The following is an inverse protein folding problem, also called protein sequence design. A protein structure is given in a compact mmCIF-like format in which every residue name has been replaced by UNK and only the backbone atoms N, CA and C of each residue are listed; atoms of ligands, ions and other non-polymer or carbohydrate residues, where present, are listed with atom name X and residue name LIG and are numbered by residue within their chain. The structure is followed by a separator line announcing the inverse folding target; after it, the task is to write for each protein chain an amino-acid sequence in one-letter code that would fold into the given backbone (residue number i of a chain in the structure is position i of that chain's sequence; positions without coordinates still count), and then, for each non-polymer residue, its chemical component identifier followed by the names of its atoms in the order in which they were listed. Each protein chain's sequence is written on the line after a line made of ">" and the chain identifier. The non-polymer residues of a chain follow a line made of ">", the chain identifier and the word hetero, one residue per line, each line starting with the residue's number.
data_IF_801505399779
#
_entry.id   IF_801505399779
#
_cell.length_a   1.000
_cell.length_b   1.000
_cell.length_c   1.000
_cell.angle_alpha   90.00
_cell.angle_beta   90.00
_cell.angle_gamma   90.00
#
_symmetry.space_group_name_H-M   'P 1'
#
loop_
_entity.id
_entity.type
_entity.pdbx_description
1 polymer ?
#
# COMPACT_ATOMS: atom_id res chain seq x y z
N UNK A 1 -6.92 -9.63 12.15
CA UNK A 1 -7.35 -10.01 11.38
C UNK A 1 -7.77 -8.83 10.22
N UNK A 2 -7.94 -8.55 9.04
CA UNK A 2 -8.35 -7.18 8.57
C UNK A 2 -9.69 -7.29 8.64
N UNK A 3 -10.79 -6.24 8.82
CA UNK A 3 -12.46 -6.51 8.23
C UNK A 3 -12.54 -6.87 6.88
N UNK A 4 -11.60 -6.00 6.27
CA UNK A 4 -12.20 -6.36 4.42
C UNK A 4 -11.72 -6.76 4.05
N UNK A 5 -12.58 -7.56 3.09
CA UNK A 5 -12.01 -8.94 1.94
C UNK A 5 -11.12 -8.40 1.13
N UNK A 6 -11.32 -6.88 0.70
CA UNK A 6 -10.56 -6.28 -0.28
C UNK A 6 -8.99 -6.59 0.21
N UNK A 7 -9.01 -5.81 1.20
CA UNK A 7 -7.71 -5.73 1.92
C UNK A 7 -6.44 -7.03 2.15
N UNK A 8 -7.39 -8.46 2.43
CA UNK A 8 -6.83 -9.53 2.67
C UNK A 8 -6.97 -9.97 1.44
N UNK A 9 -6.95 -9.82 0.20
CA UNK A 9 -6.76 -10.32 -1.58
C UNK A 9 -6.03 -9.65 -1.97
N UNK A 10 -5.58 -8.26 -1.79
CA UNK A 10 -4.56 -7.17 -1.95
C UNK A 10 -3.36 -8.04 -1.69
N UNK A 11 -2.70 -8.62 -0.23
CA UNK A 11 -1.78 -8.71 0.17
C UNK A 11 -1.39 -10.12 -0.48
N UNK A 12 0.04 -10.39 -0.82
CA UNK A 12 0.71 -11.60 -0.77
C UNK A 12 0.60 -12.66 0.33
N UNK A 13 1.01 -13.58 -0.48
CA UNK A 13 1.12 -14.62 0.67
C UNK A 13 1.95 -14.55 1.64
N UNK A 14 2.91 -13.89 1.35
CA UNK A 14 4.11 -13.46 2.43
C UNK A 14 4.02 -11.98 3.70
N UNK A 15 2.77 -11.58 3.52
CA UNK A 15 2.50 -10.72 4.03
C UNK A 15 2.12 -10.87 5.69
N UNK A 16 3.38 -9.86 6.58
CA UNK A 16 2.64 -9.77 7.46
C UNK A 16 1.69 -8.70 8.06
N UNK A 17 0.87 -9.24 8.50
CA UNK A 17 -0.34 -8.87 9.36
C UNK A 17 -0.71 -8.81 10.84
N UNK A 18 0.04 -7.98 11.15
CA UNK A 18 0.23 -8.39 12.59
C UNK A 18 -0.53 -7.24 13.57
N UNK A 19 -0.93 -7.80 14.90
CA UNK A 19 -1.37 -6.47 15.94
C UNK A 19 -0.54 -7.02 16.69
N UNK A 20 0.14 -5.95 17.52
CA UNK A 20 0.84 -6.12 18.62
C UNK A 20 0.30 -5.03 19.56
N UNK A 21 0.06 -6.51 20.72
CA UNK A 21 -0.96 -6.37 22.12
C UNK A 21 0.38 -5.57 23.26
N UNK A 22 0.41 -4.86 23.61
CA UNK A 22 1.31 -4.26 24.49
C UNK A 22 0.89 -2.88 25.27
N UNK A 23 0.94 -3.10 26.48
CA UNK A 23 -0.11 -2.84 27.53
C UNK A 23 1.35 -1.14 28.18
N UNK A 24 2.65 -1.58 28.28
CA UNK A 24 3.68 -0.46 28.34
C UNK A 24 4.48 0.41 26.86
N UNK A 25 4.35 1.55 27.13
CA UNK A 25 4.80 2.00 26.01
C UNK A 25 6.40 1.68 25.65
N UNK A 26 7.43 1.76 26.78
CA UNK A 26 8.74 1.56 26.75
C UNK A 26 9.54 -0.01 25.93
N UNK A 27 8.29 -1.49 26.17
CA UNK A 27 8.05 -2.26 25.52
C UNK A 27 7.68 -2.14 23.99
N UNK A 28 6.71 -1.29 23.59
CA UNK A 28 6.52 -1.24 22.42
C UNK A 28 7.60 -0.35 21.14
N UNK A 29 8.31 0.31 21.91
CA UNK A 29 9.45 0.84 21.22
C UNK A 29 10.39 -0.11 21.37
N UNK A 30 10.70 -1.06 22.15
CA UNK A 30 11.70 -2.04 22.02
C UNK A 30 11.52 -2.93 20.74
N UNK A 31 9.47 -3.77 21.03
CA UNK A 31 9.65 -4.01 19.67
C UNK A 31 9.64 -3.35 18.03
N UNK A 32 8.86 -1.98 17.92
CA UNK A 32 9.43 -1.12 17.22
C UNK A 32 11.07 -0.96 16.63
N UNK A 33 12.03 -0.61 17.23
CA UNK A 33 13.36 -0.72 17.29
C UNK A 33 14.06 -2.04 16.91
N UNK A 34 13.92 -3.22 17.85
CA UNK A 34 14.90 -3.99 17.46
C UNK A 34 13.97 -4.92 16.60
N UNK A 35 12.87 -5.28 16.22
CA UNK A 35 12.17 -6.15 15.34
C UNK A 35 11.44 -5.87 14.09
N UNK A 36 10.61 -4.38 14.22
CA UNK A 36 9.42 -4.00 13.11
C UNK A 36 10.31 -3.35 12.01
N UNK A 37 11.56 -2.02 12.69
CA UNK A 37 12.19 -1.49 12.05
C UNK A 37 13.28 -2.22 11.17
N UNK A 38 14.10 -3.47 11.57
CA UNK A 38 14.70 -4.13 11.06
C UNK A 38 14.15 -4.68 9.73
N UNK A 39 13.16 -5.92 10.34
CA UNK A 39 12.22 -6.23 9.14
C UNK A 39 11.51 -5.28 8.12
N UNK A 40 11.29 -4.00 8.56
CA UNK A 40 10.36 -3.29 7.33
C UNK A 40 11.94 -3.10 6.32
N UNK A 41 12.78 -2.56 6.89
CA UNK A 41 13.92 -2.46 6.04
C UNK A 41 14.31 -3.54 4.77
N UNK A 42 14.59 -4.87 5.79
CA UNK A 42 14.56 -6.35 5.29
C UNK A 42 14.07 -5.99 3.55
N UNK A 43 12.71 -6.38 4.47
CA UNK A 43 11.77 -5.92 3.01
C UNK A 43 11.82 -5.50 1.85
N UNK A 44 12.21 -3.97 2.11
CA UNK A 44 12.15 -2.75 1.24
C UNK A 44 13.99 -2.79 0.73
N UNK A 45 14.43 -3.59 1.25
CA UNK A 45 16.06 -4.19 0.59
C UNK A 45 15.53 -5.04 -0.21
N UNK A 46 14.86 -6.02 -0.51
CA UNK A 46 14.10 -6.79 -1.31
C UNK A 46 13.21 -6.44 -2.30
N UNK A 47 12.62 -5.16 -1.93
CA UNK A 47 12.09 -4.87 -3.31
C UNK A 47 13.03 -4.03 -3.79
N UNK A 48 14.13 -3.13 -3.05
CA UNK A 48 14.63 -2.18 -4.65
C UNK A 48 15.50 -2.57 -5.03
N UNK A 49 16.48 -4.16 -4.48
CA UNK A 49 17.25 -5.30 -5.27
C UNK A 49 16.78 -6.03 -6.32
N UNK A 50 15.32 -6.68 -6.16
CA UNK A 50 14.61 -7.19 -6.74
C UNK A 50 13.27 -7.00 -7.55
N UNK A 51 12.50 -6.12 -7.40
CA UNK A 51 11.45 -5.65 -8.05
C UNK A 51 11.67 -4.16 -8.60
N UNK A 52 13.05 -3.38 -8.17
CA UNK A 52 12.49 -2.06 -8.94
C UNK A 52 14.06 -1.84 -9.52
N UNK A 53 14.71 -2.92 -9.21
CA UNK A 53 16.16 -2.51 -9.60
C UNK A 53 16.13 -2.30 -11.62
N UNK A 54 16.48 -1.88 -12.04
CA UNK A 54 16.62 -2.36 -13.11
C UNK A 54 17.97 -3.15 -13.92
N UNK A 55 17.18 -3.93 -14.56
CA UNK A 55 18.28 -4.98 -14.84
C UNK A 55 18.90 -4.89 -16.39
N UNK A 56 20.16 -5.12 -16.31
CA UNK A 56 21.34 -4.81 -17.71
C UNK A 56 20.60 -5.07 -19.14
N UNK A 57 19.78 -6.12 -18.88
CA UNK A 57 18.88 -6.49 -20.15
C UNK A 57 17.21 -5.88 -19.97
N UNK A 58 16.45 -4.82 -20.60
CA UNK A 58 15.31 -4.50 -20.61
C UNK A 58 14.25 -5.40 -20.79
N UNK A 59 13.96 -6.13 -19.52
CA UNK A 59 12.60 -6.82 -19.82
C UNK A 59 11.21 -6.32 -20.67
N UNK A 60 11.16 -6.64 -21.86
CA UNK A 60 10.39 -6.26 -22.38
C UNK A 60 9.00 -7.09 -22.23
N UNK A 61 7.71 -6.03 -21.45
CA UNK A 61 6.13 -6.81 -21.27
C UNK A 61 6.29 -7.44 -22.55
N UNK A 62 5.36 -7.61 -22.13
CA UNK A 62 4.00 -8.36 -23.75
C UNK A 62 2.65 -7.17 -23.40
N UNK A 63 2.31 -6.99 -24.77
CA UNK A 63 0.86 -6.38 -24.99
C UNK A 63 0.08 -6.81 -24.06
N UNK A 64 -0.29 -8.04 -23.85
CA UNK A 64 -1.83 -8.78 -22.75
C UNK A 64 -1.24 -8.60 -21.67
N UNK A 65 0.21 -8.97 -21.36
CA UNK A 65 0.28 -9.04 -19.93
C UNK A 65 0.51 -7.69 -19.24
N UNK A 66 1.14 -6.69 -20.26
CA UNK A 66 0.91 -4.88 -19.85
C UNK A 66 -0.69 -4.60 -19.77
N UNK A 67 -1.68 -5.32 -20.78
CA UNK A 67 -3.13 -4.75 -20.28
C UNK A 67 -3.67 -5.72 -19.04
N UNK A 68 -3.09 -6.38 -18.84
CA UNK A 68 -3.87 -7.09 -17.40
C UNK A 68 -3.06 -6.48 -16.55
N UNK A 69 -1.58 -6.17 -16.40
CA UNK A 69 -1.37 -5.73 -15.05
C UNK A 69 -2.26 -3.75 -15.12
N UNK A 70 -2.12 -3.16 -16.18
CA UNK A 70 -3.04 -1.69 -16.21
C UNK A 70 -4.54 -1.87 -15.64
N UNK A 71 -4.81 -2.95 -16.07
CA UNK A 71 -6.46 -3.52 -15.57
C UNK A 71 -6.80 -4.15 -14.08
N UNK A 72 -5.46 -4.91 -13.35
CA UNK A 72 -5.54 -4.80 -12.26
C UNK A 72 -5.24 -3.53 -11.36
N UNK A 73 -4.00 -3.13 -11.81
CA UNK A 73 -3.39 -1.90 -10.90
C UNK A 73 -4.27 -0.71 -10.76
N UNK A 74 -5.04 -0.51 -12.13
CA UNK A 74 -6.71 0.11 -12.09
C UNK A 74 -7.86 0.18 -11.11
N UNK A 75 -7.80 -0.88 -11.21
CA UNK A 75 -9.00 -1.51 -10.34
C UNK A 75 -8.36 -1.32 -8.55
N UNK A 76 -7.16 -1.68 -8.34
CA UNK A 76 -6.88 -1.83 -6.97
C UNK A 76 -6.80 -0.71 -6.99
N UNK A 77 -6.50 0.30 -7.22
CA UNK A 77 -5.97 1.82 -6.91
C UNK A 77 -7.39 2.64 -6.31
N UNK A 78 -8.33 2.01 -7.19
CA UNK A 78 -9.67 3.18 -7.05
C UNK A 78 -10.05 2.34 -6.29
N UNK A 79 -10.17 1.34 -6.16
CA UNK A 79 -11.40 0.67 -4.81
C UNK A 79 -10.53 1.03 -3.34
N UNK A 80 -9.30 1.17 -3.07
CA UNK A 80 -8.36 2.03 -2.46
C UNK A 80 -8.97 3.07 -1.96
N UNK A 81 -8.83 4.11 -2.72
CA UNK A 81 -9.55 5.41 -3.23
C UNK A 81 -10.68 5.40 -2.33
N UNK A 82 -11.91 4.45 -2.72
CA UNK A 82 -12.97 4.73 -2.58
C UNK A 82 -13.59 4.31 -1.14
N UNK A 83 -12.94 3.18 -0.55
CA UNK A 83 -13.17 2.53 0.70
C UNK A 83 -12.15 3.31 1.95
N UNK A 84 -10.84 3.67 1.65
CA UNK A 84 -10.25 4.00 1.88
C UNK A 84 -10.00 5.56 2.60
N UNK A 85 -10.06 6.73 1.65
CA UNK A 85 -9.88 7.71 1.49
C UNK A 85 -11.40 8.63 0.97
N UNK A 86 -12.55 8.46 0.25
CA UNK A 86 -13.64 8.99 0.28
C UNK A 86 -14.85 8.97 1.30
N UNK A 87 -14.58 7.23 1.81
CA UNK A 87 -15.67 7.48 2.91
C UNK A 87 -14.97 8.20 4.47
N UNK A 88 -13.39 8.37 4.49
CA UNK A 88 -12.90 9.06 5.80
C UNK A 88 -12.69 10.08 6.00
N UNK A 89 -12.20 10.73 4.75
CA UNK A 89 -11.02 12.12 5.06
C UNK A 89 -12.56 13.26 4.77
N UNK A 90 -13.57 13.39 4.29
CA UNK A 90 -14.45 14.15 4.45
C UNK A 90 -15.22 14.27 5.52
N UNK A 91 -15.17 13.48 6.85
CA UNK A 91 -15.12 13.24 8.04
C UNK A 91 -14.34 13.39 9.13
N UNK A 92 -13.01 13.42 8.36
CA UNK A 92 -12.07 13.75 9.25
C UNK A 92 -11.58 15.26 9.28
N UNK A 93 -11.47 15.91 7.92
CA UNK A 93 -11.26 17.18 7.41
C UNK A 93 -11.95 18.27 6.83
N UNK A 94 -13.37 17.92 6.76
CA UNK A 94 -14.70 18.46 5.87
C UNK A 94 -14.22 18.11 4.66
N UNK A 95 -15.52 19.00 4.18
CA UNK A 95 -15.65 18.18 2.62
C UNK A 95 -14.74 19.35 1.38
N UNK A 96 -14.60 20.79 2.22
CA UNK A 96 -13.37 21.50 0.75
C UNK A 96 -11.90 20.87 1.43
N UNK A 97 -11.01 20.59 2.31
CA UNK A 97 -9.82 20.14 2.48
C UNK A 97 -9.67 18.33 1.67
N UNK A 98 -11.01 18.03 2.00
CA UNK A 98 -11.17 16.40 1.52
C UNK A 98 -11.00 16.26 -0.19
N UNK A 99 -11.73 17.33 -0.51
CA UNK A 99 -12.21 17.24 -2.16
C UNK A 99 -11.15 17.45 -2.92
N UNK A 100 -9.79 18.78 -2.19
CA UNK A 100 -8.93 18.93 -2.81
C UNK A 100 -7.82 17.62 -2.60
N UNK A 101 -7.57 17.10 -1.31
CA UNK A 101 -6.97 16.09 -0.98
C UNK A 101 -7.02 15.02 -2.17
N UNK A 102 -7.88 14.42 -1.96
CA UNK A 102 -8.47 12.87 -2.66
C UNK A 102 -8.25 13.41 -4.31
N UNK A 103 -9.10 14.51 -4.63
CA UNK A 103 -8.51 15.06 -6.09
C UNK A 103 -7.02 14.54 -6.29
N UNK A 104 -6.21 15.15 -5.89
CA UNK A 104 -4.43 14.75 -5.39
C UNK A 104 -4.11 13.95 -5.39
N UNK A 105 -4.78 12.58 -4.82
CA UNK A 105 -4.04 11.39 -4.60
C UNK A 105 -4.97 10.78 -6.10
N UNK A 106 -6.04 11.26 -6.28
CA UNK A 106 -6.39 10.59 -7.75
C UNK A 106 -5.63 10.57 -8.81
N UNK A 107 -5.40 11.77 -8.95
CA UNK A 107 -4.46 12.53 -9.94
C UNK A 107 -3.42 11.45 -9.74
N UNK A 108 -2.20 11.46 -8.95
CA UNK A 108 -1.34 10.91 -8.87
C UNK A 108 -1.35 9.28 -9.01
N UNK A 109 -2.34 8.69 -8.55
CA UNK A 109 -2.63 7.28 -9.24
C UNK A 109 -3.09 6.80 -10.49
N UNK A 110 -3.45 7.98 -11.29
CA UNK A 110 -4.17 7.67 -12.37
C UNK A 110 -5.59 7.41 -12.54
N UNK A 111 -6.39 7.56 -11.54
CA UNK A 111 -7.65 6.67 -11.62
C UNK A 111 -8.56 8.08 -11.17
N UNK A 112 -8.32 9.12 -11.68
CA UNK A 112 -9.09 10.32 -11.64
C UNK A 112 -10.37 10.90 -13.20
#
# INVERSE_FOLDING_TARGET
>A
VSPSLFVRSGFSPAVSVLKLDVEEEERLEEIMRDHVSPAAKDVLMVWLERCAREEDEKRVMGEEEKRELERRDKSFRKKNVEDDLELKFPRMFGEEVSSRVVHAIKEAFGVL
#
